data_IF_094877137993
#
_entry.id   IF_094877137993
#
_cell.length_a   1.000
_cell.length_b   1.000
_cell.length_c   1.000
_cell.angle_alpha   90.00
_cell.angle_beta   90.00
_cell.angle_gamma   90.00
#
_symmetry.space_group_name_H-M   'P 1'
#
loop_
_entity.id
_entity.type
_entity.pdbx_description
1 polymer ?
#
# COMPACT_ATOMS: atom_id res chain seq x y z
N UNK A 1 0.78 -17.47 -3.21
CA UNK A 1 0.41 -16.46 -4.11
C UNK A 1 0.19 -15.15 -3.68
N UNK A 2 1.34 -13.77 -4.54
CA UNK A 2 1.89 -12.62 -4.04
C UNK A 2 0.15 -12.19 -4.75
N UNK A 3 -0.28 -11.27 -3.96
CA UNK A 3 -1.87 -10.61 -4.10
C UNK A 3 -1.85 -9.09 -4.22
N UNK A 4 -0.34 -8.91 -4.36
CA UNK A 4 -0.16 -7.36 -4.79
C UNK A 4 0.80 -7.33 -5.88
N UNK A 5 1.02 -6.10 -6.58
CA UNK A 5 2.20 -5.87 -7.40
C UNK A 5 3.15 -4.48 -6.64
N UNK A 6 3.69 -4.05 -6.61
CA UNK A 6 4.90 -2.87 -6.36
C UNK A 6 4.82 -1.92 -7.82
N UNK A 7 3.74 -0.88 -7.84
CA UNK A 7 4.13 -0.23 -9.14
C UNK A 7 5.62 1.13 -8.90
N UNK A 8 5.86 1.09 -7.76
CA UNK A 8 6.84 2.09 -7.42
C UNK A 8 7.21 1.79 -5.81
N UNK A 9 8.57 2.14 -5.88
CA UNK A 9 9.61 1.75 -4.61
C UNK A 9 10.36 3.28 -4.60
N UNK A 10 10.34 4.31 -3.98
CA UNK A 10 11.32 5.61 -4.16
C UNK A 10 11.33 5.74 -2.94
N UNK A 11 12.68 6.50 -2.59
CA UNK A 11 13.28 6.89 -1.32
C UNK A 11 13.93 8.21 -1.72
N UNK A 12 13.38 9.19 -0.78
CA UNK A 12 14.12 10.76 -1.18
C UNK A 12 14.59 11.18 -0.35
N UNK A 13 14.99 12.46 -0.11
CA UNK A 13 15.79 12.87 1.35
C UNK A 13 14.71 14.09 0.89
N UNK A 14 14.10 14.37 2.36
CA UNK A 14 13.67 15.33 2.56
C UNK A 14 14.59 16.39 3.33
N UNK A 15 15.21 17.09 2.41
CA UNK A 15 16.08 18.13 3.10
C UNK A 15 15.64 19.22 3.82
N UNK A 16 14.31 19.40 4.11
CA UNK A 16 14.04 20.83 4.85
C UNK A 16 13.48 20.48 6.64
N UNK A 17 13.85 18.89 6.70
CA UNK A 17 13.73 18.47 8.16
C UNK A 17 14.82 17.18 7.92
N UNK A 18 15.76 17.22 7.25
CA UNK A 18 16.91 16.32 6.90
C UNK A 18 15.99 14.86 7.38
N UNK A 19 15.11 14.15 7.10
CA UNK A 19 14.14 13.22 6.95
C UNK A 19 14.91 12.52 5.92
N UNK A 20 14.99 11.05 5.70
CA UNK A 20 14.53 9.94 4.33
C UNK A 20 13.23 9.53 4.32
N UNK A 21 12.53 9.79 3.38
CA UNK A 21 11.51 9.18 3.17
C UNK A 21 11.39 8.42 2.04
N UNK A 22 10.71 7.23 2.33
CA UNK A 22 10.16 6.15 1.24
C UNK A 22 8.73 6.16 0.95
N UNK A 23 8.55 6.28 -0.18
CA UNK A 23 7.59 5.75 -1.13
C UNK A 23 7.12 4.32 -1.56
N UNK A 24 6.35 3.74 -1.36
CA UNK A 24 5.69 2.51 -2.03
C UNK A 24 4.10 2.68 -2.61
N UNK A 25 4.08 2.59 -3.61
CA UNK A 25 2.78 2.41 -4.71
C UNK A 25 2.43 0.66 -5.02
N UNK A 26 1.54 0.49 -4.48
CA UNK A 26 1.29 -0.69 -4.80
C UNK A 26 -0.34 -0.93 -5.51
N UNK A 27 -0.39 -2.17 -6.34
CA UNK A 27 -1.48 -2.44 -6.83
C UNK A 27 -2.00 -3.87 -6.67
N UNK A 28 -3.26 -4.12 -5.82
CA UNK A 28 -3.44 -5.00 -5.59
C UNK A 28 -4.37 -5.92 -7.00
N UNK A 29 -3.58 -7.31 -6.72
CA UNK A 29 -4.78 -8.02 -7.82
C UNK A 29 -5.69 -8.43 -7.82
N UNK A 30 -6.50 -8.86 -9.18
CA UNK A 30 -7.91 -8.86 -9.28
C UNK A 30 -8.47 -10.28 -8.32
N UNK A 31 -9.47 -10.40 -7.64
CA UNK A 31 -10.02 -11.36 -6.57
C UNK A 31 -10.01 -12.59 -7.61
N UNK A 32 -9.56 -13.49 -7.47
CA UNK A 32 -10.16 -14.93 -8.21
C UNK A 32 -11.56 -15.03 -8.38
N UNK A 33 -11.75 -15.99 -9.32
CA UNK A 33 -13.48 -16.26 -9.54
C UNK A 33 -13.61 -17.49 -8.23
N UNK A 34 -14.59 -17.17 -7.24
CA UNK A 34 -14.78 -18.26 -6.50
C UNK A 34 -14.24 -17.68 -5.45
N UNK A 35 -13.38 -17.01 -5.14
CA UNK A 35 -12.62 -16.33 -3.71
C UNK A 35 -13.69 -15.63 -3.11
N UNK A 36 -13.71 -15.31 -1.71
CA UNK A 36 -14.43 -14.27 -1.23
C UNK A 36 -13.46 -12.98 -1.36
N UNK A 37 -14.04 -12.06 -1.60
CA UNK A 37 -13.51 -10.96 -2.45
C UNK A 37 -12.43 -10.10 -0.68
N UNK A 38 -13.52 -10.20 0.55
CA UNK A 38 -13.38 -9.53 1.43
C UNK A 38 -12.25 -10.39 2.15
N UNK A 39 -11.76 -11.36 1.68
CA UNK A 39 -10.66 -12.23 2.30
C UNK A 39 -8.96 -12.34 1.46
N UNK A 40 -9.67 -11.93 0.49
CA UNK A 40 -9.16 -11.73 -0.62
C UNK A 40 -8.14 -10.03 -0.24
N UNK A 41 -9.24 -9.27 -0.19
CA UNK A 41 -8.26 -7.76 0.08
C UNK A 41 -7.74 -8.27 1.12
N UNK A 42 -8.26 -8.27 2.60
CA UNK A 42 -7.56 -8.75 4.01
C UNK A 42 -6.03 -8.68 3.66
N UNK A 43 -6.00 -10.65 3.15
CA UNK A 43 -4.88 -10.99 3.39
C UNK A 43 -3.63 -10.20 2.25
N UNK A 44 -4.13 -9.53 1.41
CA UNK A 44 -3.60 -8.80 0.41
C UNK A 44 -2.78 -7.76 0.99
N UNK A 45 -3.54 -6.87 2.04
CA UNK A 45 -3.28 -5.77 3.09
C UNK A 45 -2.29 -6.25 3.91
N UNK A 46 -2.68 -7.76 4.47
CA UNK A 46 -1.48 -8.07 5.48
C UNK A 46 -0.08 -8.49 4.71
N UNK A 47 0.26 -8.83 3.33
CA UNK A 47 1.23 -9.19 2.73
C UNK A 47 1.75 -7.33 1.83
N UNK A 48 1.17 -6.63 2.07
CA UNK A 48 0.95 -5.58 1.68
C UNK A 48 2.10 -4.37 2.92
N UNK A 49 1.45 -5.05 4.15
CA UNK A 49 2.08 -4.38 5.75
C UNK A 49 3.19 -4.84 5.97
N UNK A 50 3.12 -6.00 5.91
CA UNK A 50 4.66 -7.30 6.49
C UNK A 50 6.00 -6.40 5.36
N UNK A 51 5.52 -6.43 3.74
CA UNK A 51 6.13 -5.59 3.17
C UNK A 51 6.60 -4.10 3.48
N UNK A 52 6.02 -3.11 3.78
CA UNK A 52 5.90 -1.94 4.05
C UNK A 52 6.41 -1.78 5.92
N UNK A 53 6.85 -2.44 6.70
CA UNK A 53 7.11 -2.49 7.72
C UNK A 53 8.65 -3.14 8.04
N UNK A 54 8.66 -3.61 6.81
CA UNK A 54 10.25 -4.00 6.89
C UNK A 54 11.45 -3.03 6.90
N UNK A 55 12.14 -3.16 8.19
CA UNK A 55 12.79 -1.89 8.62
C UNK A 55 12.76 -0.62 8.91
N UNK A 56 11.22 -0.50 9.46
CA UNK A 56 10.86 0.62 10.47
C UNK A 56 11.34 0.39 11.84
N UNK A 57 11.79 1.59 12.33
CA UNK A 57 11.94 1.72 13.31
C UNK A 57 10.86 2.05 14.37
N UNK A 58 11.21 2.06 15.75
CA UNK A 58 10.09 2.96 16.33
C UNK A 58 9.66 4.34 16.58
N UNK A 59 10.66 4.82 15.88
CA UNK A 59 10.47 6.94 15.87
C UNK A 59 9.99 7.15 14.63
N UNK A 60 9.79 6.04 13.62
CA UNK A 60 9.18 6.19 12.10
C UNK A 60 7.95 6.59 11.66
N UNK A 61 7.63 7.44 11.16
CA UNK A 61 6.02 8.58 10.83
C UNK A 61 5.85 7.37 9.67
N UNK A 62 4.22 6.46 9.79
CA UNK A 62 3.98 5.54 8.47
C UNK A 62 2.94 6.86 8.31
N UNK A 63 2.69 6.49 7.12
CA UNK A 63 1.34 7.10 6.31
C UNK A 63 0.75 6.12 4.88
N UNK A 64 -0.53 5.63 5.21
CA UNK A 64 -0.45 4.91 4.13
C UNK A 64 -2.06 5.68 3.33
N UNK A 65 -2.39 4.99 1.99
CA UNK A 65 -3.19 6.27 1.32
C UNK A 65 -3.78 4.60 0.66
N UNK A 66 -5.16 3.95 0.52
CA UNK A 66 -5.68 3.57 -0.44
C UNK A 66 -6.68 4.42 -1.45
N UNK A 67 -6.38 4.33 -2.29
CA UNK A 67 -7.05 4.79 -3.65
C UNK A 67 -7.61 3.56 -4.49
N UNK A 68 -8.89 3.79 -4.94
CA UNK A 68 -9.59 2.72 -5.29
C UNK A 68 -10.93 3.91 -6.73
N UNK A 69 -10.37 3.48 -8.04
CA UNK A 69 -11.39 3.84 -8.95
C UNK A 69 -12.88 3.55 -9.06
N UNK A 70 -13.19 2.69 -7.79
CA UNK A 70 -14.26 1.98 -8.11
C UNK A 70 -14.86 1.90 -6.25
N UNK A 71 -14.63 2.90 -5.87
CA UNK A 71 -15.13 3.08 -4.13
C UNK A 71 -16.22 4.14 -4.34
N UNK A 72 -17.50 2.73 -4.57
CA UNK A 72 -18.49 3.60 -4.72
C UNK A 72 -19.28 4.41 -3.29
N UNK A 73 -18.58 4.94 -2.42
CA UNK A 73 -18.32 5.76 -0.96
C UNK A 73 -17.45 6.70 -1.18
N UNK A 74 -16.87 7.24 -1.72
CA UNK A 74 -15.80 8.01 -1.86
C UNK A 74 -15.98 8.80 -3.46
N UNK A 75 -16.27 9.95 -3.44
CA UNK A 75 -16.22 10.94 -4.67
C UNK A 75 -14.65 10.07 -5.10
N UNK A 76 -15.03 9.96 -6.69
CA UNK A 76 -14.12 9.05 -7.36
C UNK A 76 -12.78 10.07 -7.30
N UNK A 77 -11.81 9.15 -7.54
CA UNK A 77 -10.52 10.16 -8.30
C UNK A 77 -10.72 10.75 -9.52
N UNK A 78 -11.00 12.14 -9.93
CA UNK A 78 -11.09 12.94 -11.04
C UNK A 78 -9.48 13.04 -11.88
#
# INVERSE_FOLDING_TARGET
MEKFLVIKDTTRVIRRFNLRGRTLEFKLKPVPQGVEPLGWVKGALEQVIDRVVGGVEPNDKIGFTFCSKSFNRGEGYD
#
